data_IF_782520923259
#
_entry.id   IF_782520923259
#
_cell.length_a   1.000
_cell.length_b   1.000
_cell.length_c   1.000
_cell.angle_alpha   90.00
_cell.angle_beta   90.00
_cell.angle_gamma   90.00
#
_symmetry.space_group_name_H-M   'P 1'
#
loop_
_entity.id
_entity.type
_entity.pdbx_description
1 polymer ?
#
# COMPACT_ATOMS: atom_id res chain seq x y z
N UNK A 1 -26.89 -15.59 13.05
CA UNK A 1 -26.74 -14.84 12.44
C UNK A 1 -28.29 -14.15 12.43
N UNK A 2 -28.33 -12.78 12.89
CA UNK A 2 -29.78 -12.02 12.48
C UNK A 2 -29.42 -10.75 12.13
N UNK A 3 -30.00 -10.78 10.36
CA UNK A 3 -29.28 -9.28 9.96
C UNK A 3 -27.99 -9.56 9.95
N UNK A 4 -27.33 -10.28 9.66
CA UNK A 4 -25.43 -10.06 9.28
C UNK A 4 -24.93 -10.32 11.02
N UNK A 5 -25.81 -10.13 12.06
CA UNK A 5 -24.90 -9.97 13.49
C UNK A 5 -24.61 -10.94 14.26
N UNK A 6 -23.56 -10.86 14.79
CA UNK A 6 -23.29 -12.62 15.48
C UNK A 6 -24.14 -11.99 16.69
N UNK A 7 -24.90 -12.71 17.40
CA UNK A 7 -25.70 -12.41 18.36
C UNK A 7 -25.04 -12.64 19.96
N UNK A 8 -23.90 -13.66 19.80
CA UNK A 8 -23.18 -14.05 20.76
C UNK A 8 -22.34 -13.24 21.99
N UNK A 9 -22.37 -12.74 22.52
CA UNK A 9 -20.80 -12.23 23.19
C UNK A 9 -19.87 -13.27 23.41
N UNK A 10 -18.51 -13.00 23.25
CA UNK A 10 -17.63 -13.57 23.20
C UNK A 10 -17.03 -13.90 24.67
N UNK A 11 -17.01 -14.92 25.06
CA UNK A 11 -16.68 -15.44 26.31
C UNK A 11 -15.27 -15.10 27.05
N UNK A 12 -14.61 -15.05 25.94
CA UNK A 12 -13.01 -14.45 26.55
C UNK A 12 -12.60 -13.20 26.51
N UNK A 13 -13.85 -12.37 25.93
CA UNK A 13 -13.60 -11.07 25.40
C UNK A 13 -14.78 -10.36 25.65
N UNK A 14 -15.32 -9.91 26.34
CA UNK A 14 -16.82 -10.07 27.43
C UNK A 14 -16.75 -8.43 26.68
N UNK A 15 -16.19 -7.67 27.03
CA UNK A 15 -15.91 -5.83 26.09
C UNK A 15 -15.60 -6.29 24.47
N UNK A 16 -15.97 -7.15 23.77
CA UNK A 16 -15.80 -7.52 22.10
C UNK A 16 -16.90 -7.38 21.87
N UNK A 17 -17.37 -6.28 20.34
CA UNK A 17 -18.65 -6.49 20.06
C UNK A 17 -18.66 -7.50 18.59
N UNK A 18 -19.78 -7.92 18.58
CA UNK A 18 -19.56 -9.12 17.52
C UNK A 18 -18.64 -7.85 15.78
N UNK A 19 -17.94 -8.34 15.35
CA UNK A 19 -17.53 -7.52 13.91
C UNK A 19 -18.79 -7.30 13.38
N UNK A 20 -18.62 -6.60 12.59
CA UNK A 20 -20.23 -5.75 11.68
C UNK A 20 -19.58 -5.87 9.88
N UNK A 21 -20.43 -6.22 8.77
CA UNK A 21 -20.33 -6.05 7.49
C UNK A 21 -20.61 -4.84 8.04
N UNK A 22 -20.51 -3.45 7.55
CA UNK A 22 -20.91 -2.23 7.46
C UNK A 22 -21.86 -2.07 6.22
N UNK A 23 -21.77 -2.57 5.14
CA UNK A 23 -22.84 -2.44 3.97
C UNK A 23 -22.42 -4.13 3.23
N UNK A 24 -23.46 -4.44 2.48
CA UNK A 24 -23.06 -5.52 1.84
C UNK A 24 -22.73 -5.55 0.10
N UNK A 25 -22.44 -4.22 -0.13
CA UNK A 25 -21.13 -3.48 -1.14
C UNK A 25 -19.98 -3.85 -0.66
N UNK A 26 -19.62 -3.87 0.74
CA UNK A 26 -18.30 -4.57 1.21
C UNK A 26 -17.82 -5.47 0.66
N UNK A 27 -18.87 -6.84 0.33
CA UNK A 27 -18.65 -8.40 0.42
C UNK A 27 -18.77 -8.38 -0.84
N UNK A 28 -17.88 -9.15 -2.07
CA UNK A 28 -17.49 -9.24 -3.24
C UNK A 28 -17.28 -10.69 -3.30
N UNK A 29 -17.51 -11.05 -4.98
CA UNK A 29 -17.25 -12.79 -4.88
C UNK A 29 -16.61 -12.78 -6.34
N UNK A 30 -15.90 -13.65 -6.46
CA UNK A 30 -14.82 -13.66 -7.79
C UNK A 30 -13.70 -14.75 -7.52
N UNK A 31 -13.16 -15.27 -8.56
CA UNK A 31 -12.14 -16.16 -8.62
C UNK A 31 -10.25 -14.78 -9.12
N UNK A 32 -10.23 -15.12 -7.32
CA UNK A 32 -9.14 -14.37 -6.86
C UNK A 32 -7.72 -14.81 -7.26
N UNK A 33 -7.80 -16.04 -7.12
CA UNK A 33 -6.39 -16.73 -7.36
C UNK A 33 -6.60 -17.83 -8.30
N UNK A 34 -7.07 -17.53 -9.67
CA UNK A 34 -7.28 -18.08 -10.99
C UNK A 34 -7.19 -19.58 -11.70
N UNK A 35 -8.24 -19.96 -9.99
CA UNK A 35 -8.49 -21.55 -10.21
C UNK A 35 -9.56 -21.93 -10.44
N UNK A 36 -10.61 -20.91 -11.43
CA UNK A 36 -11.52 -20.77 -11.53
C UNK A 36 -13.50 -21.21 -10.98
N UNK A 37 -12.79 -21.32 -9.22
CA UNK A 37 -13.79 -21.20 -8.20
C UNK A 37 -13.40 -19.53 -7.75
N UNK A 38 -14.51 -19.03 -7.05
CA UNK A 38 -14.81 -18.21 -6.44
C UNK A 38 -14.69 -17.70 -5.35
N UNK A 39 -13.48 -16.76 -5.00
CA UNK A 39 -13.42 -16.40 -3.21
C UNK A 39 -14.55 -15.29 -3.21
N UNK A 40 -14.56 -15.57 -1.86
CA UNK A 40 -15.18 -14.23 -1.14
C UNK A 40 -14.43 -13.33 -0.27
N UNK A 41 -14.21 -11.81 -0.85
CA UNK A 41 -13.76 -10.83 0.10
C UNK A 41 -14.86 -10.03 1.01
N UNK A 42 -13.98 -9.60 1.97
CA UNK A 42 -15.01 -8.89 3.03
C UNK A 42 -14.34 -8.09 3.52
N UNK A 43 -14.76 -6.96 3.72
CA UNK A 43 -14.21 -5.45 4.63
C UNK A 43 -14.70 -5.50 5.90
N UNK A 44 -13.45 -5.57 7.54
CA UNK A 44 -13.81 -5.78 8.09
C UNK A 44 -13.32 -4.18 8.96
N UNK A 45 -14.46 -3.65 9.71
CA UNK A 45 -14.16 -2.14 10.10
C UNK A 45 -14.57 -2.01 11.38
N UNK A 46 -13.77 -1.41 12.47
CA UNK A 46 -13.43 -1.53 14.01
C UNK A 46 -13.62 0.47 14.17
N UNK A 47 -14.59 0.89 14.91
CA UNK A 47 -14.89 2.16 15.36
C UNK A 47 -15.35 2.76 17.05
N UNK A 48 -14.58 0.99 17.88
CA UNK A 48 -14.86 0.91 19.34
C UNK A 48 -14.57 2.22 19.72
N UNK A 49 -15.17 2.95 20.61
CA UNK A 49 -14.66 3.99 21.37
C UNK A 49 -14.94 5.79 21.06
N UNK A 50 -15.37 5.50 19.36
CA UNK A 50 -15.34 6.46 18.84
C UNK A 50 -14.14 6.76 18.31
N UNK A 51 -13.05 6.17 18.45
CA UNK A 51 -11.86 5.79 17.38
C UNK A 51 -12.24 4.85 16.35
N UNK A 52 -11.58 5.70 14.99
CA UNK A 52 -11.59 4.55 13.87
C UNK A 52 -10.73 4.11 13.60
N UNK A 53 -9.92 2.77 13.06
CA UNK A 53 -9.45 1.81 13.07
C UNK A 53 -9.25 1.80 11.35
N UNK A 54 -7.82 1.99 10.72
CA UNK A 54 -8.30 0.91 9.45
C UNK A 54 -8.49 -0.48 9.42
N UNK A 55 -9.51 -0.14 8.33
CA UNK A 55 -9.79 -1.55 7.70
C UNK A 55 -9.40 -2.04 7.33
N UNK A 56 -9.55 -3.11 7.39
CA UNK A 56 -9.33 -4.66 7.00
C UNK A 56 -9.65 -5.58 5.85
N UNK A 57 -9.11 -6.25 4.95
CA UNK A 57 -10.15 -7.36 3.93
C UNK A 57 -9.42 -8.90 4.14
N UNK A 58 -10.28 -9.38 4.37
CA UNK A 58 -10.24 -10.85 4.27
C UNK A 58 -10.62 -11.63 3.54
N UNK A 59 -9.90 -12.68 2.81
CA UNK A 59 -10.58 -13.43 1.74
C UNK A 59 -11.13 -14.88 2.56
N UNK A 60 -11.93 -15.16 1.95
CA UNK A 60 -12.60 -17.20 2.17
C UNK A 60 -12.82 -17.53 1.11
N UNK A 61 -12.05 -18.39 1.00
CA UNK A 61 -12.33 -20.27 -0.07
C UNK A 61 -13.36 -20.81 0.47
N UNK A 62 -14.07 -21.32 -0.23
CA UNK A 62 -15.07 -22.80 -0.87
C UNK A 62 -13.85 -23.70 -0.29
N UNK A 63 -13.89 -24.56 0.98
CA UNK A 63 -13.74 -25.92 1.67
C UNK A 63 -14.62 -27.27 1.24
N UNK A 64 -14.44 -27.97 1.82
CA UNK A 64 -14.97 -29.35 1.44
C UNK A 64 -15.81 -29.26 2.96
N UNK A 65 -15.03 -28.59 3.69
CA UNK A 65 -15.35 -28.12 5.49
C UNK A 65 -16.35 -26.85 5.80
N UNK A 66 -16.30 -26.71 4.43
CA UNK A 66 -17.50 -25.16 4.48
C UNK A 66 -16.13 -23.65 3.94
N UNK A 67 -16.49 -22.78 4.74
CA UNK A 67 -16.08 -21.53 4.50
C UNK A 67 -14.29 -21.23 5.28
N UNK A 68 -13.86 -21.65 4.98
CA UNK A 68 -12.25 -21.17 5.68
C UNK A 68 -12.02 -19.70 5.26
N UNK A 69 -10.85 -19.18 5.68
CA UNK A 69 -9.97 -17.82 5.56
C UNK A 69 -8.74 -17.95 4.90
N UNK A 70 -8.95 -17.25 3.53
CA UNK A 70 -7.75 -17.72 2.55
C UNK A 70 -6.76 -16.57 3.00
N UNK A 71 -5.13 -16.92 3.37
CA UNK A 71 -4.46 -15.88 3.58
C UNK A 71 -4.68 -15.15 4.90
N UNK A 72 -3.40 -13.93 5.15
CA UNK A 72 -3.41 -13.20 6.26
C UNK A 72 -4.60 -11.91 5.68
N UNK A 73 -5.16 -11.33 6.90
CA UNK A 73 -5.84 -9.87 6.55
C UNK A 73 -4.95 -9.05 6.00
N UNK A 74 -5.72 -8.43 5.17
CA UNK A 74 -4.62 -7.15 4.33
C UNK A 74 -5.25 -6.24 5.06
N UNK A 75 -4.44 -5.14 5.43
CA UNK A 75 -5.03 -4.08 6.17
C UNK A 75 -4.56 -2.87 5.12
N UNK A 76 -6.05 -2.20 5.58
CA UNK A 76 -6.31 -1.00 4.34
C UNK A 76 -5.22 0.11 4.55
N UNK A 77 -4.94 0.32 6.22
CA UNK A 77 -4.09 0.99 6.63
C UNK A 77 -2.33 1.02 6.37
N UNK A 78 -2.33 0.23 5.34
CA UNK A 78 -0.39 0.01 4.64
C UNK A 78 -0.64 0.73 3.87
N UNK A 79 -1.54 1.37 3.00
CA UNK A 79 -1.70 1.50 2.32
C UNK A 79 -2.33 3.22 1.52
N UNK A 80 -3.22 3.35 2.96
CA UNK A 80 -3.90 4.41 3.01
C UNK A 80 -2.92 5.64 3.85
N UNK A 81 -1.74 5.13 4.32
CA UNK A 81 -0.85 6.15 4.55
C UNK A 81 -1.45 6.18 6.63
N UNK A 82 -2.13 4.79 6.92
CA UNK A 82 -2.96 4.71 8.32
C UNK A 82 -4.33 5.41 8.30
N UNK A 83 -4.74 5.75 7.29
CA UNK A 83 -5.87 6.27 7.61
C UNK A 83 -7.11 5.50 7.62
N UNK A 84 -7.71 6.18 8.96
CA UNK A 84 -8.69 5.26 9.54
C UNK A 84 -10.23 5.69 8.75
N UNK A 85 -10.99 4.50 9.03
CA UNK A 85 -12.46 4.29 8.49
C UNK A 85 -12.32 3.61 7.56
N UNK A 86 -13.54 3.31 6.93
CA UNK A 86 -14.24 2.28 5.86
C UNK A 86 -13.68 2.87 4.39
N UNK A 87 -13.19 1.76 3.39
CA UNK A 87 -13.09 2.12 2.22
C UNK A 87 -14.41 2.95 1.56
N UNK A 88 -14.04 3.78 0.43
CA UNK A 88 -15.22 4.79 -0.50
C UNK A 88 -16.28 3.79 -1.57
N UNK A 89 -15.62 2.66 -1.57
CA UNK A 89 -15.47 1.93 -2.70
C UNK A 89 -14.72 0.38 -2.93
N UNK A 90 -15.09 -0.55 -2.80
CA UNK A 90 -14.77 -2.28 -2.85
C UNK A 90 -15.53 -2.66 -4.17
N UNK A 91 -14.73 -3.23 -5.25
CA UNK A 91 -15.17 -4.47 -6.10
C UNK A 91 -14.30 -5.12 -6.68
N UNK A 92 -14.96 -6.26 -7.26
CA UNK A 92 -13.86 -7.60 -7.82
C UNK A 92 -14.14 -6.83 -9.22
N UNK A 93 -12.87 -7.24 -10.21
CA UNK A 93 -12.80 -7.19 -11.60
C UNK A 93 -11.76 -7.35 -12.20
N UNK A 94 -11.34 -8.22 -13.30
CA UNK A 94 -10.18 -8.65 -13.93
C UNK A 94 -9.60 -9.33 -12.89
N UNK A 95 -10.14 -10.51 -12.51
CA UNK A 95 -8.77 -11.21 -11.10
C UNK A 95 -8.48 -10.20 -9.96
N UNK A 96 -8.91 -9.12 -9.80
CA UNK A 96 -8.61 -8.45 -8.90
C UNK A 96 -9.81 -7.36 -8.11
N UNK A 97 -9.18 -7.22 -7.26
CA UNK A 97 -10.10 -6.31 -6.05
C UNK A 97 -9.38 -4.56 -6.19
N UNK A 98 -10.93 -4.12 -6.84
CA UNK A 98 -10.03 -2.61 -6.46
C UNK A 98 -10.95 -1.71 -5.72
N UNK A 99 -10.09 -1.13 -4.67
CA UNK A 99 -9.93 -0.60 -3.71
C UNK A 99 -10.35 1.13 -3.93
N UNK A 100 -11.02 2.22 -3.18
CA UNK A 100 -10.67 3.07 -3.26
C UNK A 100 -11.25 3.52 -1.44
N UNK A 101 -10.78 4.70 -1.23
CA UNK A 101 -10.72 5.19 -0.07
C UNK A 101 -10.34 6.48 0.59
N UNK A 102 -10.36 6.79 1.69
CA UNK A 102 -9.40 8.13 2.47
C UNK A 102 -7.72 7.99 2.59
N UNK A 103 -7.19 8.78 2.17
CA UNK A 103 -5.83 8.91 2.42
C UNK A 103 -5.03 9.68 3.36
N UNK A 104 -4.25 9.32 4.18
CA UNK A 104 -3.59 10.39 4.93
C UNK A 104 -2.48 10.63 4.39
N UNK A 105 -2.31 12.12 4.28
CA UNK A 105 -1.60 13.27 3.76
C UNK A 105 0.05 13.54 4.37
N UNK A 106 1.35 14.06 4.36
CA UNK A 106 1.89 14.38 4.82
C UNK A 106 1.66 15.58 5.69
N UNK A 107 0.78 16.18 5.00
CA UNK A 107 -0.17 17.88 6.12
C UNK A 107 -1.26 17.46 6.65
N UNK A 108 -1.80 16.06 6.92
CA UNK A 108 -2.88 15.55 7.50
C UNK A 108 -2.46 15.56 8.73
N UNK A 109 -3.64 15.93 9.56
CA UNK A 109 -3.44 15.43 10.97
C UNK A 109 -3.90 14.10 11.09
N UNK A 110 -3.41 12.81 11.89
CA UNK A 110 -3.86 11.57 11.51
C UNK A 110 -5.33 11.40 11.81
N UNK A 111 -6.31 12.29 12.34
CA UNK A 111 -7.61 12.50 12.51
C UNK A 111 -8.01 12.74 11.50
N UNK A 112 -7.98 13.61 10.48
CA UNK A 112 -8.89 13.93 9.28
C UNK A 112 -7.70 13.87 8.15
N UNK A 113 -8.07 12.80 7.19
CA UNK A 113 -7.71 12.52 6.17
C UNK A 113 -8.02 13.18 4.94
N UNK A 114 -7.40 14.06 4.52
CA UNK A 114 -7.70 14.95 3.06
C UNK A 114 -7.81 14.47 1.79
N UNK A 115 -6.92 13.27 1.63
CA UNK A 115 -5.87 12.47 0.38
C UNK A 115 -7.11 11.35 0.21
N UNK A 116 -7.35 10.99 -1.08
CA UNK A 116 -8.14 10.07 -1.47
C UNK A 116 -6.78 8.51 -2.06
N UNK A 117 -7.06 7.79 -2.05
CA UNK A 117 -6.75 7.27 -3.22
C UNK A 117 -7.78 5.81 -3.88
N UNK A 118 -6.81 5.27 -4.82
CA UNK A 118 -7.48 4.26 -5.59
C UNK A 118 -6.10 2.93 -5.58
N UNK A 119 -6.85 1.80 -5.29
CA UNK A 119 -6.06 0.59 -5.18
C UNK A 119 -6.60 -0.94 -6.03
N UNK A 120 -5.54 -1.28 -6.70
CA UNK A 120 -5.86 -2.91 -7.50
C UNK A 120 -5.17 -3.39 -6.62
N UNK A 121 -5.63 -4.87 -5.53
CA UNK A 121 -5.28 -5.97 -5.18
C UNK A 121 -5.01 -7.49 -5.73
N UNK A 122 -4.32 -8.31 -6.12
CA UNK A 122 -4.27 -9.10 -6.52
C UNK A 122 -3.63 -10.12 -5.62
N UNK A 123 -4.00 -11.40 -5.40
CA UNK A 123 -2.94 -12.91 -4.75
C UNK A 123 -2.05 -13.04 -5.76
N UNK A 124 -1.14 -13.19 -4.95
CA UNK A 124 0.15 -13.62 -5.14
C UNK A 124 0.82 -15.32 -5.04
N UNK A 125 -0.59 -15.92 -5.05
CA UNK A 125 -0.70 -17.05 -4.19
C UNK A 125 -0.33 -17.42 -2.73
N UNK A 126 -0.46 -16.04 -2.31
CA UNK A 126 0.09 -16.52 -0.99
C UNK A 126 -0.77 -15.68 -0.04
N UNK A 127 -0.82 -14.63 -0.37
CA UNK A 127 -1.31 -13.26 0.20
C UNK A 127 -2.26 -12.29 -0.93
N UNK A 128 -2.99 -12.06 -0.47
CA UNK A 128 -3.30 -10.51 -1.06
C UNK A 128 -2.46 -9.00 -1.23
N UNK A 129 -1.44 -8.72 -2.02
CA UNK A 129 -0.62 -7.38 -2.03
C UNK A 129 -1.38 -6.44 -3.21
N UNK A 130 -1.25 -5.42 -2.73
CA UNK A 130 -1.08 -4.25 -4.14
C UNK A 130 -0.45 -4.11 -5.29
N UNK A 131 -1.20 -4.24 -6.47
CA UNK A 131 -0.69 -4.06 -7.56
C UNK A 131 -0.36 -3.18 -8.07
N UNK A 132 -1.47 -1.75 -7.70
CA UNK A 132 -1.59 -0.50 -8.32
C UNK A 132 -2.01 0.50 -7.33
N UNK A 133 -1.57 1.24 -7.39
CA UNK A 133 -2.13 2.49 -6.78
C UNK A 133 -2.17 3.89 -7.08
N UNK A 134 -2.70 4.40 -6.88
CA UNK A 134 -3.29 6.49 -8.09
C UNK A 134 -3.60 6.96 -6.66
N UNK A 135 -3.12 8.25 -6.46
CA UNK A 135 -3.48 9.22 -5.34
C UNK A 135 -4.61 10.04 -6.57
N UNK A 136 -5.82 9.37 -5.65
CA UNK A 136 -6.59 10.44 -6.24
C UNK A 136 -7.58 12.01 -5.87
N UNK A 137 -6.69 12.46 -4.88
CA UNK A 137 -7.39 13.73 -4.42
C UNK A 137 -6.88 14.90 -5.33
N UNK A 138 -6.17 14.78 -6.16
CA UNK A 138 -6.16 16.24 -7.25
C UNK A 138 -6.46 16.17 -8.51
N UNK A 139 -7.18 14.87 -8.82
CA UNK A 139 -7.86 14.83 -10.70
C UNK A 139 -6.82 14.56 -11.72
N UNK A 140 -5.67 14.61 -11.31
CA UNK A 140 -4.74 13.84 -12.14
C UNK A 140 -4.37 12.24 -11.22
N UNK A 141 -5.06 11.27 -11.90
CA UNK A 141 -4.66 10.19 -11.25
C UNK A 141 -4.15 9.17 -12.11
N UNK A 142 -2.48 9.49 -12.06
CA UNK A 142 -1.84 8.66 -12.38
C UNK A 142 -1.58 7.33 -12.25
N UNK A 143 -1.78 6.09 -12.38
CA UNK A 143 -1.93 4.52 -11.88
C UNK A 143 -0.77 4.31 -11.67
N UNK A 144 -0.06 3.78 -10.39
CA UNK A 144 1.71 3.81 -10.54
C UNK A 144 1.23 2.26 -10.21
N UNK A 145 2.06 1.45 -11.35
CA UNK A 145 1.80 -0.19 -10.90
C UNK A 145 3.23 -0.38 -10.13
N UNK A 146 2.66 -0.76 -9.17
CA UNK A 146 3.49 -1.06 -7.85
C UNK A 146 5.03 -1.98 -8.50
N UNK A 147 4.82 -2.98 -9.56
CA UNK A 147 6.44 -3.62 -9.95
C UNK A 147 7.10 -2.76 -10.24
N UNK A 148 6.62 -1.15 -10.56
CA UNK A 148 7.82 -0.19 -11.02
C UNK A 148 8.45 0.26 -10.58
N UNK A 149 7.94 -0.08 -8.88
CA UNK A 149 9.40 0.24 -7.53
C UNK A 149 9.70 -0.67 -6.57
N UNK A 150 8.73 -1.84 -7.09
CA UNK A 150 9.57 -2.97 -6.05
C UNK A 150 10.99 -3.55 -6.31
N UNK A 151 11.67 -4.07 -5.42
CA UNK A 151 12.56 -4.39 -5.98
C UNK A 151 14.33 -4.31 -4.83
N UNK A 152 14.90 -4.02 -5.52
CA UNK A 152 16.46 -3.76 -4.68
C UNK A 152 16.80 -2.25 -4.90
N UNK A 153 17.02 -1.54 -4.54
CA UNK A 153 17.74 -0.32 -5.01
C UNK A 153 18.84 0.10 -3.89
N UNK A 154 20.24 0.43 -4.79
CA UNK A 154 21.45 0.67 -4.18
C UNK A 154 21.98 2.21 -4.14
N UNK A 155 22.54 2.24 -2.93
CA UNK A 155 23.20 3.95 -3.38
C UNK A 155 24.72 3.46 -4.40
N UNK A 156 23.88 4.69 -5.03
CA UNK A 156 25.24 4.49 -6.13
C UNK A 156 26.94 4.35 -5.87
N UNK A 157 26.72 5.85 -4.61
CA UNK A 157 28.14 6.06 -3.79
C UNK A 157 27.76 6.16 -2.47
N UNK A 158 28.65 5.30 -1.51
CA UNK A 158 28.45 6.16 -0.19
C UNK A 158 29.63 6.90 0.01
N UNK A 159 29.31 8.18 0.84
CA UNK A 159 30.28 9.46 0.37
C UNK A 159 31.20 9.01 2.01
N UNK A 160 30.74 7.80 2.96
CA UNK A 160 31.39 7.41 3.81
C UNK A 160 31.34 6.00 3.82
N UNK A 161 32.40 5.15 3.94
CA UNK A 161 32.70 3.49 3.32
C UNK A 161 31.97 2.67 3.97
N UNK A 162 32.04 2.13 2.89
CA UNK A 162 31.88 -0.08 3.61
C UNK A 162 30.73 0.14 3.59
N UNK A 163 29.89 -0.66 2.42
CA UNK A 163 28.62 -0.94 2.50
C UNK A 163 27.46 -0.71 1.40
N UNK A 164 27.20 -1.88 0.27
CA UNK A 164 26.18 -1.37 -0.69
C UNK A 164 24.82 -1.39 0.37
N UNK A 165 24.50 0.03 0.86
CA UNK A 165 23.52 0.60 2.02
C UNK A 165 22.08 0.17 0.51
N UNK A 166 21.64 -0.69 0.40
CA UNK A 166 20.81 -1.40 -0.35
C UNK A 166 18.98 -1.15 0.27
N UNK A 167 18.15 -0.72 -0.35
CA UNK A 167 17.11 -0.69 0.24
C UNK A 167 16.21 -1.81 -0.50
N UNK A 168 15.23 -2.56 -0.16
CA UNK A 168 14.34 -3.59 -0.60
C UNK A 168 12.76 -2.86 0.28
N UNK A 169 12.36 -2.75 -1.77
CA UNK A 169 11.08 -1.92 -1.87
C UNK A 169 9.77 -3.05 -2.06
N UNK A 170 9.22 -3.49 -0.84
CA UNK A 170 8.06 -4.59 -1.09
C UNK A 170 6.69 -3.49 -0.63
N UNK A 171 5.88 -2.94 -1.89
CA UNK A 171 5.44 -1.74 -1.30
C UNK A 171 4.25 -2.82 -0.75
N UNK A 172 3.57 -1.87 0.89
CA UNK A 172 3.79 -0.80 1.12
C UNK A 172 5.12 -0.77 2.06
N UNK A 173 5.64 -1.45 2.27
CA UNK A 173 7.13 -1.72 3.35
C UNK A 173 8.02 -1.51 2.17
N UNK A 174 9.88 -0.70 2.87
CA UNK A 174 10.92 -1.03 2.75
C UNK A 174 11.62 -1.20 3.56
N UNK A 175 12.21 -2.25 3.05
CA UNK A 175 13.02 -2.71 4.41
C UNK A 175 14.97 -2.14 4.20
N UNK A 176 16.15 -2.18 5.17
CA UNK A 176 17.23 -2.10 4.74
C UNK A 176 18.29 -2.69 5.41
N UNK A 177 18.78 -3.53 5.15
CA UNK A 177 19.56 -4.46 5.94
C UNK A 177 19.03 -5.23 6.84
N UNK A 178 19.20 -4.94 8.35
CA UNK A 178 18.64 -5.93 9.78
C UNK A 178 17.87 -5.08 10.03
N UNK A 179 17.35 -4.07 9.50
CA UNK A 179 16.37 -3.15 10.09
C UNK A 179 14.99 -3.32 9.93
N UNK A 180 14.13 -3.06 11.25
CA UNK A 180 12.63 -3.68 10.85
C UNK A 180 11.62 -3.01 9.63
N UNK A 181 10.95 -3.74 8.71
CA UNK A 181 10.64 -3.36 7.63
C UNK A 181 9.94 -1.97 7.95
N UNK A 182 9.90 -1.14 7.45
CA UNK A 182 8.92 0.69 7.81
C UNK A 182 7.95 0.39 7.12
N UNK A 183 6.94 1.14 7.07
CA UNK A 183 5.62 1.60 5.85
C UNK A 183 6.21 2.62 5.34
N UNK A 184 5.75 2.60 4.19
CA UNK A 184 6.39 3.37 2.84
C UNK A 184 5.45 3.83 1.97
N UNK A 185 5.25 4.85 2.25
CA UNK A 185 4.18 6.10 1.70
C UNK A 185 4.49 6.45 -0.03
N UNK A 186 3.95 6.43 -0.79
CA UNK A 186 3.77 7.28 -2.36
C UNK A 186 2.58 8.09 -2.20
N UNK A 187 3.14 9.57 -3.20
CA UNK A 187 2.22 10.83 -2.99
C UNK A 187 2.88 10.83 -4.63
N UNK A 188 1.71 11.02 -5.33
CA UNK A 188 2.22 11.93 -6.64
C UNK A 188 1.85 13.53 -6.70
N UNK A 189 2.77 13.94 -7.25
CA UNK A 189 3.10 15.32 -7.50
C UNK A 189 3.21 15.90 -8.62
N UNK A 190 1.62 16.31 -9.12
CA UNK A 190 2.58 16.17 -11.14
C UNK A 190 2.36 15.11 -11.43
N UNK A 191 3.68 14.75 -11.86
CA UNK A 191 4.67 13.79 -12.67
C UNK A 191 5.51 13.39 -11.62
N UNK A 192 5.66 13.71 -10.81
CA UNK A 192 6.82 12.91 -10.20
C UNK A 192 5.94 12.43 -8.95
N UNK A 193 6.34 11.47 -8.69
CA UNK A 193 6.32 10.33 -7.73
C UNK A 193 7.52 10.10 -6.41
N UNK A 194 6.66 10.85 -5.25
CA UNK A 194 7.20 11.01 -4.02
C UNK A 194 7.12 9.73 -2.92
N UNK A 195 8.20 9.52 -2.97
CA UNK A 195 8.56 8.01 -2.09
C UNK A 195 8.73 8.73 -0.23
N UNK A 196 8.21 8.31 0.39
CA UNK A 196 8.70 8.30 1.73
C UNK A 196 8.62 7.00 2.90
N UNK A 197 9.20 7.42 3.67
CA UNK A 197 8.97 6.53 5.19
C UNK A 197 8.32 7.57 6.02
N UNK A 198 7.50 6.93 7.12
CA UNK A 198 6.56 7.13 8.34
C UNK A 198 7.59 8.81 8.55
N UNK A 199 8.91 8.34 8.79
CA UNK A 199 9.64 9.47 9.67
C UNK A 199 10.15 10.37 8.45
N UNK A 200 10.62 9.76 7.42
CA UNK A 200 11.61 10.35 6.44
C UNK A 200 10.89 10.45 4.97
N UNK A 201 11.28 11.46 4.19
CA UNK A 201 11.37 11.31 2.57
C UNK A 201 12.59 10.68 2.00
N UNK A 202 11.92 9.81 1.28
CA UNK A 202 13.26 8.77 0.88
C UNK A 202 13.82 9.37 -0.43
N UNK A 203 12.85 10.18 -1.32
CA UNK A 203 13.08 11.15 -2.58
C UNK A 203 11.98 10.92 -3.72
N UNK A 204 12.44 11.06 -4.64
CA UNK A 204 11.61 11.29 -6.01
C UNK A 204 12.02 9.88 -7.08
N UNK A 205 11.01 9.53 -7.02
CA UNK A 205 11.40 8.32 -8.63
C UNK A 205 11.56 9.24 -9.70
N UNK A 206 12.58 8.61 -10.40
CA UNK A 206 12.93 9.26 -11.97
C UNK A 206 12.95 8.00 -12.76
N UNK A 207 12.50 7.93 -13.57
CA UNK A 207 12.33 6.48 -14.48
C UNK A 207 13.33 6.81 -15.74
N UNK A 208 14.10 5.94 -15.96
CA UNK A 208 15.24 5.52 -17.06
C UNK A 208 15.06 6.88 -18.45
N UNK A 209 16.07 7.67 -18.59
CA UNK A 209 15.72 8.73 -19.27
C UNK A 209 14.96 10.40 -19.22
N UNK A 210 14.64 10.24 -18.10
CA UNK A 210 14.31 11.28 -17.05
C UNK A 210 15.55 12.18 -16.44
N UNK A 211 15.70 13.44 -16.85
CA UNK A 211 16.59 14.73 -16.19
C UNK A 211 15.94 14.72 -14.53
N UNK A 212 16.63 14.50 -13.84
CA UNK A 212 16.72 15.11 -12.36
C UNK A 212 17.01 16.73 -12.22
N UNK A 213 16.11 17.41 -11.81
CA UNK A 213 15.71 18.86 -11.82
C UNK A 213 16.59 19.34 -10.39
N UNK A 214 17.54 18.87 -10.65
CA UNK A 214 18.71 20.02 -9.14
C UNK A 214 19.55 20.74 -10.03
N UNK A 215 19.36 22.09 -9.40
CA UNK A 215 19.68 23.17 -9.99
C UNK A 215 20.76 23.64 -9.17
N UNK A 216 20.78 22.89 -7.58
CA UNK A 216 22.07 22.95 -6.77
C UNK A 216 23.19 21.79 -6.97
N UNK A 217 22.80 20.65 -7.61
CA UNK A 217 23.70 19.49 -7.90
C UNK A 217 22.68 19.03 -8.84
N UNK A 218 23.38 20.23 -10.13
CA UNK A 218 23.29 19.44 -11.87
C UNK A 218 24.19 18.26 -12.11
N UNK A 219 24.88 17.76 -11.81
CA UNK A 219 25.65 16.97 -11.72
C UNK A 219 24.45 15.49 -11.98
N UNK A 220 23.53 15.31 -11.08
CA UNK A 220 22.93 14.66 -10.60
C UNK A 220 22.09 13.98 -11.83
N UNK A 221 21.83 15.65 -12.51
CA UNK A 221 20.88 15.16 -13.54
C UNK A 221 21.49 14.16 -14.79
N UNK A 222 22.46 13.96 -15.39
CA UNK A 222 23.16 12.72 -15.96
C UNK A 222 23.70 11.34 -15.06
N UNK A 223 23.60 11.43 -13.90
CA UNK A 223 24.39 9.79 -13.32
C UNK A 223 23.27 8.97 -13.43
N UNK A 224 23.73 7.92 -13.53
CA UNK A 224 22.84 6.71 -14.20
C UNK A 224 21.75 6.99 -14.74
N UNK A 225 21.68 7.98 -15.76
CA UNK A 225 20.03 8.62 -16.50
C UNK A 225 19.71 7.28 -17.11
N UNK A 226 20.52 6.61 -17.70
CA UNK A 226 19.48 5.35 -18.27
C UNK A 226 18.98 3.97 -17.44
N UNK A 227 19.08 4.43 -16.04
CA UNK A 227 18.85 3.51 -15.44
C UNK A 227 17.60 4.15 -14.17
N UNK A 228 16.29 3.69 -13.68
CA UNK A 228 15.61 3.98 -12.99
C UNK A 228 16.63 4.41 -11.79
N UNK A 229 15.65 5.53 -11.08
CA UNK A 229 16.22 6.12 -9.56
C UNK A 229 15.39 6.81 -8.59
N UNK A 230 15.97 7.02 -7.60
CA UNK A 230 15.23 7.33 -6.77
C UNK A 230 16.39 8.47 -5.91
N UNK A 231 15.97 9.93 -6.41
CA UNK A 231 16.70 10.90 -5.56
C UNK A 231 16.41 11.75 -4.60
N UNK A 232 17.08 11.85 -3.39
CA UNK A 232 16.94 12.80 -2.46
C UNK A 232 17.14 14.43 -2.41
N UNK A 233 16.76 15.11 -2.34
CA UNK A 233 17.50 16.03 -2.51
C UNK A 233 17.88 16.79 -1.69
N UNK A 234 17.05 16.31 -0.46
CA UNK A 234 18.01 17.02 0.78
C UNK A 234 18.75 16.28 1.47
N UNK A 235 19.15 14.79 1.06
CA UNK A 235 20.37 14.20 2.00
C UNK A 235 21.19 14.12 0.62
N UNK A 236 20.87 14.42 -0.61
CA UNK A 236 21.60 14.28 -2.08
C UNK A 236 22.15 12.78 -2.30
N UNK A 237 21.09 11.72 -1.19
CA UNK A 237 21.16 10.39 -1.92
C UNK A 237 20.61 9.53 -3.67
N UNK A 238 21.32 9.14 -4.28
CA UNK A 238 20.79 8.55 -5.35
C UNK A 238 20.77 7.13 -5.06
N UNK A 239 19.68 6.29 -5.20
CA UNK A 239 19.72 4.95 -5.50
C UNK A 239 19.32 4.68 -6.70
N UNK A 240 19.84 3.48 -7.28
CA UNK A 240 19.91 2.72 -8.54
C UNK A 240 18.92 1.09 -8.31
N UNK A 241 18.16 0.91 -9.20
CA UNK A 241 17.74 -0.57 -9.20
C UNK A 241 18.98 -1.52 -9.35
N UNK A 242 18.84 -2.30 -8.50
CA UNK A 242 19.78 -3.44 -8.88
C UNK A 242 18.88 -4.39 -9.43
N UNK A 243 20.21 -4.89 -10.52
CA UNK A 243 19.72 -6.02 -11.33
C UNK A 243 19.04 -5.33 -13.04
N UNK A 244 18.68 -4.00 -13.13
CA UNK A 244 17.80 -3.47 -14.39
C UNK A 244 19.04 -3.75 -15.42
#
# INVERSE_FOLDING_TARGET
MKNGELSKKHSEHPGANSPRIPNRDFVVAGDLTGDGVDELAAVFYCDKGGVSWPAQIQLFESTVDGIAALGQPFGIGTISGGARGMPSGFKYANGRLSLSGPQVLLSDNAISPSGKFAASLAWNGKELVTSSFADTTHGSSKLLETSSINGTWCLVESSTGAGKNCLEISFPTVSSGDHDPRTFSIQVDGDLLNMSTYDAPLGIFYPAKTSVDDKSYPEVAKKNINEDRIYNGQTRELYVRSGS
#
